data_IF_415442989517
#
_entry.id   IF_415442989517
#
_cell.length_a   1.000
_cell.length_b   1.000
_cell.length_c   1.000
_cell.angle_alpha   90.00
_cell.angle_beta   90.00
_cell.angle_gamma   90.00
#
_symmetry.space_group_name_H-M   'P 1'
#
loop_
_entity.id
_entity.type
_entity.pdbx_description
1 polymer ?
#
# COMPACT_ATOMS: atom_id res chain seq x y z
N UNK A 1 -16.12 -29.49 -2.77
CA UNK A 1 -15.64 -28.75 -1.59
C UNK A 1 -14.72 -29.43 -0.75
N UNK A 2 -13.80 -29.24 -0.20
CA UNK A 2 -13.31 -29.94 1.14
C UNK A 2 -13.04 -28.64 2.34
N UNK A 3 -13.28 -29.64 3.27
CA UNK A 3 -13.00 -28.54 4.44
C UNK A 3 -12.15 -29.18 5.43
N UNK A 4 -11.12 -28.17 6.05
CA UNK A 4 -10.57 -28.41 7.60
C UNK A 4 -10.09 -27.56 8.44
N UNK A 5 -9.92 -27.97 9.19
CA UNK A 5 -9.27 -26.93 10.64
C UNK A 5 -7.89 -26.46 10.81
N UNK A 6 -7.88 -25.17 10.43
CA UNK A 6 -6.24 -24.71 10.22
C UNK A 6 -6.58 -23.61 11.68
N UNK A 7 -5.55 -23.27 12.46
CA UNK A 7 -5.19 -22.35 13.78
C UNK A 7 -6.66 -22.12 14.10
N UNK A 8 -7.33 -23.69 14.53
CA UNK A 8 -8.84 -23.24 14.91
C UNK A 8 -9.76 -22.09 14.56
N UNK A 9 -9.39 -22.34 12.85
CA UNK A 9 -10.61 -21.68 12.16
C UNK A 9 -11.09 -23.40 11.37
N UNK A 10 -12.47 -22.57 11.08
CA UNK A 10 -12.77 -23.79 10.14
C UNK A 10 -12.84 -23.13 8.24
N UNK A 11 -11.80 -23.62 7.62
CA UNK A 11 -11.15 -23.57 6.52
C UNK A 11 -12.21 -24.27 5.27
N UNK A 12 -12.16 -23.59 3.73
CA UNK A 12 -12.45 -24.32 2.47
C UNK A 12 -11.20 -24.43 1.80
N UNK A 13 -11.54 -25.57 0.62
CA UNK A 13 -10.59 -25.55 -0.76
C UNK A 13 -11.01 -26.45 -0.96
N UNK A 14 -10.42 -25.70 -2.75
CA UNK A 14 -10.67 -26.84 -4.03
C UNK A 14 -9.79 -28.04 -3.74
N UNK A 15 -8.88 -27.77 -2.85
CA UNK A 15 -7.93 -28.90 -3.00
C UNK A 15 -8.22 -30.08 -1.71
N UNK A 16 -8.01 -31.69 -2.38
CA UNK A 16 -8.65 -32.54 -1.24
C UNK A 16 -7.34 -32.73 -0.19
N UNK A 17 -6.11 -33.11 -1.23
CA UNK A 17 -4.94 -33.60 -0.04
C UNK A 17 -3.67 -32.37 0.20
N UNK A 18 -4.59 -31.70 1.71
CA UNK A 18 -3.93 -30.37 2.16
C UNK A 18 -3.40 -31.30 3.87
N UNK A 19 -2.45 -30.78 4.67
CA UNK A 19 -1.62 -31.65 5.43
C UNK A 19 -2.52 -31.37 6.78
N UNK A 20 -3.60 -31.39 6.75
CA UNK A 20 -4.86 -30.53 7.99
C UNK A 20 -5.73 -31.18 8.00
N UNK A 21 -6.17 -31.70 9.60
CA UNK A 21 -7.37 -32.31 10.09
C UNK A 21 -8.65 -31.41 9.12
N UNK A 22 -9.40 -32.88 8.80
CA UNK A 22 -10.71 -32.62 7.91
C UNK A 22 -11.99 -32.28 9.07
N UNK A 23 -12.39 -31.41 8.13
CA UNK A 23 -13.65 -30.91 9.04
C UNK A 23 -15.02 -31.06 8.28
N UNK A 24 -16.05 -31.16 8.99
CA UNK A 24 -17.30 -31.06 8.03
C UNK A 24 -17.90 -29.82 7.59
N UNK A 25 -18.37 -30.02 6.78
CA UNK A 25 -19.38 -28.76 5.92
C UNK A 25 -19.73 -27.95 7.03
N UNK A 26 -19.66 -26.19 6.51
CA UNK A 26 -20.13 -25.09 7.16
C UNK A 26 -19.63 -24.11 6.83
N UNK A 27 -19.92 -22.59 7.58
CA UNK A 27 -19.64 -21.36 6.82
C UNK A 27 -17.92 -21.10 6.82
N UNK A 28 -16.92 -20.71 6.34
CA UNK A 28 -15.66 -21.01 6.46
C UNK A 28 -14.70 -19.40 6.57
N UNK A 29 -14.05 -19.44 7.34
CA UNK A 29 -13.30 -17.87 7.46
C UNK A 29 -12.67 -17.95 6.82
N UNK A 30 -11.63 -19.28 6.52
CA UNK A 30 -10.57 -19.03 5.39
C UNK A 30 -10.88 -20.18 4.24
N UNK A 31 -10.54 -19.36 3.41
CA UNK A 31 -10.16 -20.35 2.26
C UNK A 31 -8.77 -20.41 1.64
N UNK A 32 -8.40 -21.72 1.28
CA UNK A 32 -6.89 -22.02 1.07
C UNK A 32 -7.13 -22.61 -0.16
N UNK A 33 -5.90 -22.26 -0.93
CA UNK A 33 -5.20 -22.58 -2.14
C UNK A 33 -4.03 -22.52 -2.68
N UNK A 34 -3.37 -23.16 -3.30
CA UNK A 34 -1.97 -22.95 -4.13
C UNK A 34 -1.84 -22.09 -5.31
N UNK A 35 -1.14 -21.28 -5.73
CA UNK A 35 -0.69 -20.78 -6.73
C UNK A 35 0.75 -20.82 -7.36
N UNK A 36 1.38 -20.84 -8.63
CA UNK A 36 2.31 -20.98 -9.15
C UNK A 36 3.22 -20.51 -8.88
N UNK A 37 2.68 -18.94 -8.89
CA UNK A 37 3.32 -17.37 -9.01
C UNK A 37 3.47 -17.27 -7.31
N UNK A 38 5.40 -16.74 -7.50
CA UNK A 38 6.01 -16.76 -5.91
C UNK A 38 5.65 -15.31 -5.06
N UNK A 39 5.26 -14.16 -6.57
CA UNK A 39 5.10 -12.89 -6.07
C UNK A 39 3.66 -12.63 -6.75
N UNK A 40 2.56 -13.23 -5.13
CA UNK A 40 1.36 -12.80 -5.47
C UNK A 40 1.11 -12.56 -3.74
N UNK A 41 -0.19 -11.73 -4.07
CA UNK A 41 -0.72 -11.74 -2.12
C UNK A 41 -0.76 -13.21 -1.62
N UNK A 42 -0.14 -13.24 -0.21
CA UNK A 42 -0.29 -14.42 0.63
C UNK A 42 -1.64 -14.40 1.12
N UNK A 43 -2.29 -13.22 1.52
CA UNK A 43 -3.88 -13.30 1.73
C UNK A 43 -4.38 -12.11 0.96
N UNK A 44 -5.89 -12.17 1.25
CA UNK A 44 -6.82 -10.89 0.86
C UNK A 44 -8.16 -11.33 1.13
N UNK A 45 -9.00 -10.03 1.55
CA UNK A 45 -10.55 -10.60 1.51
C UNK A 45 -10.94 -10.98 0.67
N UNK A 46 -11.64 -12.22 0.54
CA UNK A 46 -12.52 -12.51 -0.54
C UNK A 46 -14.21 -11.75 -0.87
N UNK A 47 -13.96 -10.96 -1.83
CA UNK A 47 -15.25 -10.05 -2.26
C UNK A 47 -16.07 -10.82 -3.59
N UNK A 48 -15.66 -12.07 -4.52
CA UNK A 48 -16.25 -12.78 -5.03
C UNK A 48 -15.46 -13.84 -5.55
N UNK A 49 -16.38 -15.25 -6.39
CA UNK A 49 -15.58 -16.38 -6.25
C UNK A 49 -14.30 -16.33 -7.14
N UNK A 50 -14.50 -15.49 -7.97
CA UNK A 50 -13.44 -16.10 -9.41
C UNK A 50 -12.02 -15.19 -8.78
N UNK A 51 -11.71 -14.72 -7.31
CA UNK A 51 -10.84 -14.18 -6.93
C UNK A 51 -9.79 -15.72 -6.00
N UNK A 52 -10.68 -16.73 -6.14
CA UNK A 52 -10.74 -17.80 -5.00
C UNK A 52 -9.57 -18.90 -6.77
N UNK A 53 -9.78 -18.48 -7.87
CA UNK A 53 -9.90 -19.28 -9.08
C UNK A 53 -8.60 -18.72 -10.05
N UNK A 54 -8.09 -17.28 -9.69
CA UNK A 54 -7.62 -16.80 -10.34
C UNK A 54 -5.71 -16.86 -10.06
N UNK A 55 -5.14 -17.57 -10.67
CA UNK A 55 -3.24 -18.05 -11.04
C UNK A 55 -2.63 -16.89 -11.06
N UNK A 56 -3.55 -15.63 -11.67
CA UNK A 56 -2.11 -14.78 -11.40
C UNK A 56 -3.25 -12.90 -11.21
N UNK A 57 -2.53 -12.32 -10.63
CA UNK A 57 -2.79 -11.29 -10.56
C UNK A 57 -2.34 -10.11 -11.08
N UNK A 58 -3.60 -9.32 -11.68
CA UNK A 58 -3.52 -8.57 -13.08
C UNK A 58 -4.55 -7.38 -13.11
N UNK A 59 -4.62 -6.38 -13.17
CA UNK A 59 -5.46 -5.20 -13.56
C UNK A 59 -7.03 -5.36 -13.26
N UNK A 60 -7.27 -6.73 -14.09
CA UNK A 60 -8.58 -7.60 -14.17
C UNK A 60 -9.01 -8.30 -12.66
N UNK A 61 -8.44 -7.96 -11.90
CA UNK A 61 -9.08 -7.59 -10.05
C UNK A 61 -9.80 -6.61 -9.83
N UNK A 62 -9.50 -5.30 -10.55
CA UNK A 62 -9.95 -4.22 -10.83
C UNK A 62 -11.13 -4.30 -10.96
N UNK A 63 -11.61 -5.61 -12.10
CA UNK A 63 -12.85 -5.57 -12.85
C UNK A 63 -13.24 -7.33 -12.98
N UNK A 64 -13.81 -7.65 -12.11
CA UNK A 64 -14.44 -8.86 -11.92
C UNK A 64 -14.94 -9.29 -13.62
N UNK A 65 -15.52 -8.86 -14.36
CA UNK A 65 -16.18 -9.04 -15.75
C UNK A 65 -14.93 -9.65 -16.40
N UNK A 66 -13.56 -9.69 -15.79
CA UNK A 66 -12.22 -9.29 -16.91
C UNK A 66 -11.51 -10.39 -16.30
N UNK A 67 -12.19 -11.17 -15.22
CA UNK A 67 -11.46 -12.67 -14.42
C UNK A 67 -12.02 -13.61 -15.40
N UNK A 68 -11.63 -14.80 -15.57
CA UNK A 68 -12.15 -16.25 -15.79
C UNK A 68 -13.21 -16.81 -15.16
N UNK A 69 -14.19 -17.05 -15.44
CA UNK A 69 -14.94 -17.71 -14.72
C UNK A 69 -15.20 -18.51 -13.96
N UNK A 70 -15.64 -18.44 -12.76
CA UNK A 70 -15.61 -18.85 -11.32
C UNK A 70 -16.11 -20.28 -11.48
N UNK A 71 -15.14 -21.12 -10.47
CA UNK A 71 -15.89 -22.54 -10.07
C UNK A 71 -16.81 -22.05 -9.64
N UNK A 72 -18.21 -22.95 -9.62
CA UNK A 72 -19.12 -23.69 -8.47
C UNK A 72 -18.55 -23.54 -6.95
N UNK A 73 -18.96 -22.93 -6.37
CA UNK A 73 -18.74 -22.96 -4.65
C UNK A 73 -19.77 -23.71 -3.97
N UNK A 74 -19.99 -24.51 -2.70
CA UNK A 74 -21.23 -24.62 -2.12
C UNK A 74 -21.54 -23.56 -1.57
N UNK A 75 -22.57 -23.63 -0.76
CA UNK A 75 -23.66 -22.62 0.07
C UNK A 75 -22.50 -22.06 1.16
N UNK A 76 -21.66 -22.98 1.93
CA UNK A 76 -20.74 -22.13 3.28
C UNK A 76 -19.60 -21.13 2.60
N UNK A 77 -19.28 -21.43 1.50
CA UNK A 77 -18.56 -20.78 0.62
C UNK A 77 -19.35 -19.41 0.32
N UNK A 78 -20.16 -19.66 -0.56
CA UNK A 78 -21.05 -18.23 -1.04
C UNK A 78 -21.50 -17.57 0.29
N UNK A 79 -21.99 -18.27 1.39
CA UNK A 79 -22.39 -17.24 2.48
C UNK A 79 -21.41 -16.51 3.15
N UNK A 80 -20.07 -17.29 3.27
CA UNK A 80 -19.15 -16.28 3.77
C UNK A 80 -18.60 -15.23 3.15
N UNK A 81 -18.82 -15.27 2.06
CA UNK A 81 -18.33 -14.25 0.19
C UNK A 81 -19.17 -13.40 0.99
N UNK A 82 -20.81 -13.57 0.69
CA UNK A 82 -21.87 -12.51 0.87
C UNK A 82 -21.74 -12.20 2.41
N UNK A 83 -21.35 -12.46 3.67
CA UNK A 83 -21.22 -11.62 4.32
C UNK A 83 -19.68 -11.17 4.40
N UNK A 84 -19.06 -11.31 3.98
CA UNK A 84 -18.16 -10.89 3.86
C UNK A 84 -16.64 -11.03 4.80
N UNK A 85 -17.17 -12.05 5.28
CA UNK A 85 -16.58 -12.98 6.25
C UNK A 85 -15.12 -14.02 5.92
N UNK A 86 -15.07 -14.04 4.67
CA UNK A 86 -13.68 -15.02 3.92
C UNK A 86 -12.79 -14.64 3.51
N UNK A 87 -11.12 -14.99 4.33
CA UNK A 87 -10.28 -14.85 3.64
C UNK A 87 -9.24 -15.36 3.15
N UNK A 88 -9.20 -15.29 1.37
CA UNK A 88 -8.21 -15.95 1.11
C UNK A 88 -6.81 -16.33 1.28
N UNK A 89 -5.97 -17.79 1.69
CA UNK A 89 -4.53 -17.79 1.79
C UNK A 89 -4.12 -18.37 1.11
N UNK A 90 -2.67 -18.13 0.25
CA UNK A 90 -1.97 -18.98 -0.42
C UNK A 90 -1.52 -19.57 0.51
N UNK A 91 -1.61 -21.10 0.40
CA UNK A 91 -0.05 -21.73 0.93
C UNK A 91 1.07 -21.70 0.54
N UNK A 92 0.96 -22.06 -1.17
CA UNK A 92 2.80 -21.26 -2.12
C UNK A 92 3.59 -20.54 -1.12
N UNK A 93 3.06 -19.20 -0.22
CA UNK A 93 4.03 -18.49 0.28
C UNK A 93 4.00 -19.27 1.45
N UNK A 94 5.51 -19.37 1.74
CA UNK A 94 6.44 -20.31 2.89
C UNK A 94 5.73 -19.62 4.37
N UNK A 95 5.14 -18.14 4.49
CA UNK A 95 5.04 -17.00 5.54
C UNK A 95 3.24 -17.25 5.55
N UNK A 96 2.80 -18.58 5.36
CA UNK A 96 1.48 -18.14 4.64
C UNK A 96 1.10 -18.01 6.36
N UNK A 97 1.19 -18.95 7.49
CA UNK A 97 1.02 -18.73 8.90
C UNK A 97 1.30 -17.38 9.35
N UNK A 98 2.22 -16.79 8.97
CA UNK A 98 1.62 -15.31 8.77
C UNK A 98 0.85 -14.24 8.11
N UNK A 99 0.88 -14.93 7.29
CA UNK A 99 -0.63 -13.95 6.99
C UNK A 99 -1.95 -13.97 7.24
N UNK A 100 -2.56 -15.67 7.89
CA UNK A 100 -3.45 -15.85 8.72
C UNK A 100 -3.12 -15.17 10.03
N UNK A 101 -2.07 -14.80 10.65
CA UNK A 101 -2.20 -13.91 12.18
C UNK A 101 -2.01 -12.49 11.25
N UNK A 102 -1.88 -12.14 10.51
CA UNK A 102 -1.82 -10.43 10.16
C UNK A 102 -2.53 -9.93 9.46
N UNK A 103 -3.60 -10.81 9.27
CA UNK A 103 -5.63 -10.62 9.23
C UNK A 103 -6.24 -10.58 10.04
N UNK A 104 -5.42 -10.75 11.16
CA UNK A 104 -6.57 -10.75 12.91
C UNK A 104 -6.41 -9.14 13.13
N UNK A 105 -7.26 -8.91 13.68
CA UNK A 105 -7.20 -7.17 14.49
C UNK A 105 -6.86 -7.41 15.22
N UNK A 106 -5.84 -6.29 15.32
CA UNK A 106 -5.16 -5.96 16.64
C UNK A 106 -5.58 -4.48 17.52
N UNK A 107 -6.39 -4.91 18.77
CA UNK A 107 -6.96 -3.41 19.58
C UNK A 107 -6.27 -2.34 19.77
N UNK A 108 -6.79 -1.17 19.94
CA UNK A 108 -6.03 -0.06 20.50
C UNK A 108 -5.62 0.53 19.89
N UNK A 109 -4.71 1.70 19.90
CA UNK A 109 -4.14 2.42 19.37
C UNK A 109 -2.43 2.04 18.70
N UNK A 110 -2.56 2.55 17.77
CA UNK A 110 -0.76 2.07 16.92
C UNK A 110 0.41 2.61 17.66
N UNK A 111 1.61 2.04 17.60
CA UNK A 111 2.62 2.66 17.44
C UNK A 111 3.62 2.65 16.08
N UNK A 112 4.10 3.60 15.87
CA UNK A 112 4.20 4.29 14.37
C UNK A 112 5.68 4.73 14.44
N UNK A 113 6.51 4.07 14.10
CA UNK A 113 7.98 4.95 13.97
C UNK A 113 8.45 5.19 12.18
N UNK A 114 9.11 6.25 12.57
CA UNK A 114 9.21 7.15 10.95
C UNK A 114 10.91 7.41 11.14
N UNK A 115 11.13 6.55 9.84
CA UNK A 115 12.38 6.97 9.65
C UNK A 115 12.77 8.06 8.69
N UNK A 116 13.75 9.08 9.02
CA UNK A 116 13.83 10.28 8.70
C UNK A 116 12.92 11.05 8.62
N UNK A 117 13.33 12.41 9.15
CA UNK A 117 12.14 14.00 9.72
C UNK A 117 13.05 14.59 8.32
N UNK A 118 13.58 15.29 7.61
CA UNK A 118 13.32 15.69 6.58
C UNK A 118 12.18 16.50 6.02
N UNK A 119 12.28 17.49 4.94
CA UNK A 119 11.32 18.28 4.32
C UNK A 119 9.77 17.22 4.37
N UNK A 120 9.95 15.94 3.98
CA UNK A 120 8.47 15.42 4.31
C UNK A 120 8.10 14.60 4.98
N UNK A 121 9.52 14.04 5.91
CA UNK A 121 9.20 13.15 7.29
C UNK A 121 8.61 14.27 8.39
N UNK A 122 9.04 15.51 8.63
CA UNK A 122 8.56 16.80 9.21
C UNK A 122 7.04 17.00 9.61
N UNK A 123 6.93 17.55 7.89
CA UNK A 123 5.55 17.55 7.78
C UNK A 123 4.39 16.40 7.71
N UNK A 124 4.67 15.35 7.43
CA UNK A 124 4.30 13.82 7.93
C UNK A 124 3.82 13.87 9.63
N UNK A 125 5.18 13.92 9.82
CA UNK A 125 5.28 13.94 11.65
C UNK A 125 3.97 14.86 12.03
N UNK A 126 4.01 16.25 11.93
CA UNK A 126 2.94 17.17 12.22
C UNK A 126 1.72 16.53 11.85
N UNK A 127 1.43 16.19 10.69
CA UNK A 127 -0.21 15.90 10.01
C UNK A 127 -0.26 14.49 11.13
N UNK A 128 0.62 13.45 11.14
CA UNK A 128 -0.06 12.19 12.18
C UNK A 128 -0.31 12.91 13.65
N UNK A 129 0.78 13.94 14.20
CA UNK A 129 0.30 14.15 15.34
C UNK A 129 -0.93 14.47 15.71
N UNK A 130 -1.50 15.42 14.67
CA UNK A 130 -2.45 16.47 14.58
C UNK A 130 -3.85 15.71 14.28
N UNK A 131 -3.57 14.96 13.27
CA UNK A 131 -4.74 14.47 12.85
C UNK A 131 -5.35 12.59 13.14
N UNK A 132 -3.67 11.98 13.72
CA UNK A 132 -4.32 10.39 14.37
C UNK A 132 -4.14 10.25 15.29
N UNK A 133 -4.62 11.01 16.40
CA UNK A 133 -5.02 10.79 17.85
C UNK A 133 -5.96 9.76 18.13
N UNK A 134 -6.85 9.22 17.41
CA UNK A 134 -7.96 8.39 17.19
C UNK A 134 -7.50 7.00 16.92
N UNK A 135 -6.13 6.78 16.00
CA UNK A 135 -5.78 5.50 15.85
C UNK A 135 -4.51 5.19 15.86
N UNK A 136 -3.41 6.43 16.54
CA UNK A 136 -2.30 6.31 17.01
C UNK A 136 -1.97 6.64 18.19
N UNK A 137 -1.16 6.14 19.05
CA UNK A 137 -1.06 5.87 20.81
C UNK A 137 0.53 6.80 20.57
N UNK A 138 1.15 6.18 19.81
CA UNK A 138 2.70 7.03 19.71
C UNK A 138 3.52 7.14 18.68
N UNK A 139 4.68 7.92 18.48
CA UNK A 139 5.06 7.94 17.39
C UNK A 139 6.82 8.60 17.70
N UNK A 140 7.41 7.27 16.74
CA UNK A 140 9.14 6.98 17.00
C UNK A 140 9.16 7.93 16.27
N UNK A 141 10.69 8.45 15.96
CA UNK A 141 11.28 9.16 15.01
C UNK A 141 12.63 8.55 15.06
N UNK A 142 13.37 8.16 14.32
CA UNK A 142 14.86 8.19 14.31
C UNK A 142 14.79 9.00 12.69
N UNK A 143 16.26 9.42 13.12
CA UNK A 143 17.14 10.25 11.66
C UNK A 143 18.50 10.29 12.37
N UNK A 144 19.56 10.01 10.97
CA UNK A 144 20.93 10.36 11.30
C UNK A 144 21.70 11.29 12.42
N UNK A 145 20.52 12.24 12.13
CA UNK A 145 21.21 13.64 12.75
C UNK A 145 20.47 13.41 14.15
N UNK A 146 21.27 12.97 15.06
CA UNK A 146 20.47 13.42 16.69
C UNK A 146 20.10 14.78 17.27
N UNK A 147 20.69 15.85 16.65
CA UNK A 147 20.09 16.89 17.08
C UNK A 147 18.59 16.95 16.37
N UNK A 148 18.70 16.66 15.19
CA UNK A 148 17.08 16.86 14.55
C UNK A 148 16.19 15.58 15.13
N UNK A 149 16.48 14.68 15.47
CA UNK A 149 15.67 13.67 16.68
C UNK A 149 15.31 14.84 18.29
N UNK A 150 16.07 15.05 18.79
CA UNK A 150 15.60 16.00 19.54
C UNK A 150 15.22 17.39 19.69
N UNK A 151 15.17 17.66 18.58
CA UNK A 151 14.36 19.22 18.15
C UNK A 151 12.86 18.77 17.40
N UNK A 152 12.78 17.93 17.10
CA UNK A 152 11.76 17.14 16.87
C UNK A 152 10.59 16.66 17.92
N UNK A 153 11.55 15.97 18.66
CA UNK A 153 10.65 14.81 19.93
C UNK A 153 10.37 16.38 21.04
N UNK A 154 11.22 17.44 20.91
CA UNK A 154 11.31 18.65 21.72
C UNK A 154 9.80 19.70 21.41
N UNK A 155 10.01 19.91 20.10
CA UNK A 155 8.69 20.58 19.37
C UNK A 155 7.68 20.02 19.52
N UNK A 156 7.22 18.89 18.85
CA UNK A 156 6.32 17.85 19.10
C UNK A 156 5.55 17.71 20.81
N UNK A 157 6.39 17.21 21.41
CA UNK A 157 5.97 17.30 22.59
C UNK A 157 5.44 18.72 23.40
N UNK A 158 5.41 20.06 23.13
CA UNK A 158 4.54 20.96 23.08
C UNK A 158 3.68 21.20 22.57
N UNK A 159 2.99 20.65 21.38
CA UNK A 159 2.08 21.14 21.01
C UNK A 159 0.74 20.17 21.29
N UNK A 160 -0.04 20.42 21.77
CA UNK A 160 -0.96 19.87 22.61
C UNK A 160 -2.43 20.60 22.75
N UNK A 161 -3.90 20.04 22.74
CA UNK A 161 -5.11 20.35 23.51
C UNK A 161 -4.95 21.38 24.60
N UNK A 162 -5.34 22.42 24.81
CA UNK A 162 -5.56 23.10 26.50
C UNK A 162 -6.70 22.14 27.57
N UNK A 163 -5.76 21.58 27.96
CA UNK A 163 -6.83 20.97 29.02
C UNK A 163 -7.08 19.34 28.68
N UNK A 164 -6.57 19.28 27.31
CA UNK A 164 -6.72 17.57 26.77
C UNK A 164 -5.26 16.99 26.65
N UNK A 165 -4.47 16.96 27.65
CA UNK A 165 -2.70 16.89 27.08
C UNK A 165 -2.77 15.59 26.19
N UNK A 166 -3.37 14.33 26.52
CA UNK A 166 -3.24 13.21 26.15
C UNK A 166 -4.14 12.85 24.73
N UNK A 167 -4.57 13.74 24.21
CA UNK A 167 -5.90 13.41 23.31
C UNK A 167 -4.49 12.95 21.32
N UNK A 168 -3.82 13.37 21.43
CA UNK A 168 -2.45 13.56 20.54
C UNK A 168 -1.80 12.42 20.83
N UNK A 169 -0.93 11.96 19.65
CA UNK A 169 0.12 10.70 19.79
C UNK A 169 1.42 11.40 20.36
N UNK A 170 1.84 10.72 21.08
CA UNK A 170 2.92 11.34 21.60
C UNK A 170 4.48 10.83 21.14
N UNK A 171 5.17 11.65 20.60
CA UNK A 171 6.56 11.69 20.09
C UNK A 171 7.69 11.09 21.13
N UNK A 172 8.75 10.27 20.12
CA UNK A 172 9.74 10.25 21.29
C UNK A 172 10.74 9.49 20.16
N UNK A 173 12.03 9.65 20.66
CA UNK A 173 13.00 9.23 19.91
C UNK A 173 13.57 7.68 20.05
N UNK A 174 13.42 7.23 18.82
CA UNK A 174 13.99 5.29 19.05
C UNK A 174 15.10 5.39 17.83
N UNK A 175 15.81 4.35 18.70
CA UNK A 175 16.94 4.30 18.24
C UNK A 175 16.62 3.12 16.80
N UNK A 176 18.00 2.70 16.06
CA UNK A 176 17.73 2.04 15.10
C UNK A 176 17.26 1.03 14.31
N UNK A 177 18.28 -0.35 16.15
CA UNK A 177 17.79 -1.22 16.83
C UNK A 177 16.41 -1.73 16.66
N UNK A 178 15.42 -0.30 17.79
CA UNK A 178 13.94 -0.88 17.27
C UNK A 178 12.98 0.07 16.82
N UNK A 179 13.48 0.31 15.59
CA UNK A 179 12.42 1.04 14.43
C UNK A 179 11.64 -0.27 14.11
N UNK A 180 11.73 -1.33 14.38
CA UNK A 180 10.49 -2.60 14.13
C UNK A 180 10.27 -2.60 15.22
N UNK A 181 9.97 -2.10 16.45
CA UNK A 181 9.01 -2.91 17.80
C UNK A 181 7.44 -1.92 17.33
N UNK A 182 7.43 -1.74 16.46
CA UNK A 182 5.57 -0.68 16.01
C UNK A 182 4.99 -1.73 15.16
N UNK A 183 3.69 -1.13 15.03
CA UNK A 183 2.72 -1.77 14.28
C UNK A 183 2.92 -1.16 12.61
N UNK A 184 3.70 0.20 12.68
CA UNK A 184 4.07 0.13 11.23
C UNK A 184 5.17 1.13 11.31
N UNK A 185 6.00 0.76 10.28
CA UNK A 185 7.23 1.27 10.24
C UNK A 185 7.26 1.96 8.84
N UNK A 186 7.49 3.51 8.73
CA UNK A 186 6.90 4.62 7.75
C UNK A 186 8.72 4.73 6.91
N UNK A 187 8.84 4.67 5.70
CA UNK A 187 9.98 4.92 5.16
C UNK A 187 9.99 6.24 4.51
N UNK A 188 10.73 7.04 5.10
CA UNK A 188 10.56 8.73 4.39
C UNK A 188 11.97 8.96 3.93
N UNK A 189 12.86 8.27 4.03
CA UNK A 189 14.47 8.74 3.79
C UNK A 189 15.04 8.46 2.20
N UNK A 190 15.48 9.65 1.96
CA UNK A 190 15.97 9.90 0.34
C UNK A 190 17.50 10.36 0.27
N UNK A 191 18.01 9.82 -0.92
CA UNK A 191 19.15 10.42 -1.27
C UNK A 191 18.81 12.02 -1.39
N UNK A 192 20.12 12.95 -1.80
CA UNK A 192 20.07 13.83 -2.40
C UNK A 192 19.25 13.87 -3.75
N UNK A 193 18.12 14.61 -3.82
CA UNK A 193 17.37 14.82 -5.16
C UNK A 193 18.33 15.58 -6.22
N UNK A 194 18.60 15.12 -7.69
CA UNK A 194 19.69 15.97 -8.59
C UNK A 194 19.08 17.48 -8.63
N UNK A 195 19.83 18.45 -8.57
CA UNK A 195 19.37 19.69 -8.83
C UNK A 195 18.95 20.19 -10.27
N UNK A 196 17.99 21.04 -10.12
CA UNK A 196 17.13 21.39 -11.06
C UNK A 196 18.62 21.93 -12.26
N UNK A 197 18.15 21.27 -13.59
CA UNK A 197 19.43 21.66 -14.44
C UNK A 197 20.60 20.61 -14.75
N UNK A 198 20.47 19.43 -13.91
CA UNK A 198 21.89 18.19 -13.66
C UNK A 198 21.56 17.46 -14.81
N UNK A 199 22.54 17.24 -15.37
CA UNK A 199 22.65 16.90 -17.28
C UNK A 199 21.92 15.07 -16.65
N UNK A 200 21.44 14.89 -15.78
CA UNK A 200 20.85 13.78 -15.63
C UNK A 200 19.83 13.36 -16.62
N UNK A 201 19.74 12.48 -17.58
CA UNK A 201 19.04 12.03 -18.71
C UNK A 201 17.28 11.40 -17.76
N UNK A 202 17.78 10.55 -16.86
CA UNK A 202 17.08 9.75 -16.45
C UNK A 202 16.93 10.06 -14.87
N UNK A 203 15.89 11.27 -14.03
CA UNK A 203 16.34 11.51 -12.84
C UNK A 203 15.25 10.65 -12.06
N UNK A 204 14.69 9.96 -12.36
CA UNK A 204 13.55 8.94 -11.78
C UNK A 204 14.27 7.55 -11.56
N UNK A 205 15.30 7.07 -12.39
CA UNK A 205 16.21 5.86 -12.51
C UNK A 205 17.14 5.94 -11.38
N UNK A 206 17.85 7.25 -11.87
CA UNK A 206 18.88 7.66 -11.25
C UNK A 206 18.41 7.61 -9.23
N UNK A 207 17.18 8.27 -9.34
CA UNK A 207 16.96 8.00 -8.08
C UNK A 207 16.34 6.75 -7.35
N UNK A 208 15.50 5.70 -8.07
CA UNK A 208 15.64 4.47 -7.95
C UNK A 208 17.17 3.47 -7.57
N UNK A 209 18.13 3.80 -8.40
CA UNK A 209 18.70 3.49 -7.91
C UNK A 209 19.63 3.83 -6.06
N UNK A 210 19.94 5.33 -6.14
CA UNK A 210 20.07 5.70 -5.10
C UNK A 210 19.33 5.21 -3.86
N UNK A 211 18.35 5.25 -3.93
CA UNK A 211 16.76 4.94 -3.02
C UNK A 211 16.87 3.49 -2.63
N UNK A 212 16.58 2.54 -3.60
CA UNK A 212 16.60 0.87 -3.77
C UNK A 212 18.07 0.57 -2.51
N UNK A 213 19.10 0.58 -2.53
CA UNK A 213 20.30 0.56 -1.52
C UNK A 213 19.46 0.93 -0.22
N UNK A 214 19.21 2.03 -0.04
CA UNK A 214 18.58 2.55 1.27
C UNK A 214 17.75 1.66 1.76
N UNK A 215 16.17 1.64 1.12
CA UNK A 215 15.31 0.76 1.47
C UNK A 215 15.07 -0.74 1.53
N UNK A 216 15.94 -1.08 0.69
CA UNK A 216 16.82 -2.58 0.82
C UNK A 216 17.16 -2.83 2.39
N UNK A 217 18.46 -2.13 3.06
CA UNK A 217 19.04 -2.21 4.21
C UNK A 217 17.85 -1.84 4.82
N UNK A 218 16.84 -1.28 5.45
CA UNK A 218 16.10 -1.44 6.26
C UNK A 218 14.99 -2.37 6.06
N UNK A 219 14.70 -3.15 4.64
CA UNK A 219 13.37 -4.23 4.41
C UNK A 219 14.37 -5.42 5.08
N UNK A 220 15.86 -5.74 4.96
CA UNK A 220 16.77 -6.52 5.64
C UNK A 220 16.60 -6.56 7.27
N UNK A 221 16.81 -5.59 7.50
CA UNK A 221 16.43 -5.36 9.21
C UNK A 221 14.83 -5.68 9.37
N UNK A 222 13.94 -4.96 8.67
CA UNK A 222 12.63 -5.58 9.40
C UNK A 222 12.63 -7.19 9.22
N UNK A 223 13.40 -7.93 8.00
CA UNK A 223 13.35 -9.28 8.06
C UNK A 223 14.46 -10.06 9.54
N UNK A 224 15.05 -9.43 9.73
CA UNK A 224 16.30 -9.91 10.99
C UNK A 224 15.53 -9.31 11.94
N UNK A 225 14.53 -8.23 12.03
CA UNK A 225 13.64 -8.54 13.32
C UNK A 225 12.08 -9.39 13.34
N UNK A 226 12.15 -10.08 12.16
CA UNK A 226 10.76 -10.75 11.93
C UNK A 226 9.49 -10.03 12.14
N UNK A 227 9.64 -8.62 11.41
CA UNK A 227 8.90 -7.68 11.66
C UNK A 227 7.52 -8.00 11.39
N UNK A 228 6.28 -8.00 12.31
CA UNK A 228 4.89 -8.23 11.89
C UNK A 228 4.29 -7.14 11.39
N UNK A 229 4.65 -5.76 11.59
CA UNK A 229 3.58 -4.75 11.16
C UNK A 229 4.03 -4.25 9.30
N UNK A 230 2.72 -3.13 9.32
CA UNK A 230 2.95 -2.39 7.68
C UNK A 230 4.60 -1.83 7.80
N UNK A 231 4.94 -2.00 6.66
CA UNK A 231 6.34 -1.27 5.82
C UNK A 231 5.75 -0.63 4.88
N UNK A 232 5.07 0.63 5.41
CA UNK A 232 5.05 2.16 4.76
C UNK A 232 6.11 2.65 4.07
N UNK A 233 6.37 2.73 2.47
CA UNK A 233 7.13 4.00 1.97
C UNK A 233 6.40 4.32 1.37
N UNK A 234 7.38 5.99 1.46
CA UNK A 234 6.64 6.98 1.12
C UNK A 234 7.70 8.08 0.31
N UNK A 235 8.89 7.71 -0.09
CA UNK A 235 9.93 7.90 -0.41
C UNK A 235 9.80 7.45 -2.19
N UNK A 236 10.68 8.34 -3.15
CA UNK A 236 10.29 8.25 -4.60
C UNK A 236 11.11 7.56 -4.80
N UNK A 237 11.01 6.64 -6.25
CA UNK A 237 9.73 6.50 -6.82
C UNK A 237 9.05 4.84 -6.23
N UNK A 238 7.78 5.53 -5.35
CA UNK A 238 7.11 4.93 -4.67
C UNK A 238 6.93 3.24 -4.56
N UNK A 239 6.19 3.14 -5.82
CA UNK A 239 6.05 1.77 -6.34
C UNK A 239 7.14 0.78 -6.20
N UNK A 240 8.32 1.19 -7.23
CA UNK A 240 9.39 0.53 -7.65
C UNK A 240 10.30 0.19 -6.13
N UNK A 241 10.23 1.37 -5.16
CA UNK A 241 10.98 1.40 -4.06
C UNK A 241 10.35 0.17 -2.89
N UNK A 242 9.07 0.00 -3.08
CA UNK A 242 8.16 -1.50 -2.44
C UNK A 242 8.61 -2.68 -2.92
N UNK A 243 8.57 -2.28 -4.26
CA UNK A 243 9.26 -3.70 -5.10
C UNK A 243 9.91 -3.81 -4.74
N UNK A 244 11.63 -3.41 -4.31
CA UNK A 244 12.56 -3.32 -3.91
C UNK A 244 12.65 -3.25 -2.34
N UNK A 245 12.21 -3.08 -1.46
CA UNK A 245 11.86 -3.64 -0.23
C UNK A 245 11.20 -5.03 -0.24
N UNK A 246 10.31 -5.44 -0.87
CA UNK A 246 9.95 -6.47 -0.82
C UNK A 246 11.14 -7.84 -1.15
N UNK A 247 11.61 -7.36 -2.44
CA UNK A 247 12.29 -8.14 -2.66
C UNK A 247 13.78 -8.43 -1.79
N UNK A 248 14.24 -7.54 -1.39
CA UNK A 248 15.21 -7.78 -0.35
C UNK A 248 15.11 -7.63 0.74
N UNK A 249 13.90 -8.48 1.27
CA UNK A 249 13.60 -8.68 2.54
C UNK A 249 13.10 -10.37 2.54
N UNK A 250 12.63 -10.68 1.21
CA UNK A 250 12.39 -12.27 1.17
C UNK A 250 13.48 -12.52 0.42
N UNK A 251 14.88 -12.02 0.30
CA UNK A 251 16.07 -13.05 0.13
C UNK A 251 16.86 -13.11 1.45
N UNK A 252 17.41 -14.85 1.34
CA UNK A 252 18.78 -15.09 2.56
C UNK A 252 19.78 -14.16 2.41
N UNK A 253 21.12 -14.91 3.33
CA UNK A 253 22.10 -14.04 3.23
C UNK A 253 23.06 -14.08 2.01
N UNK A 254 22.77 -15.34 1.04
CA UNK A 254 23.46 -15.73 -0.12
C UNK A 254 22.94 -14.98 -1.60
N UNK A 255 21.73 -14.13 -0.76
CA UNK A 255 20.95 -13.53 -2.11
C UNK A 255 19.78 -13.64 -2.84
N UNK A 256 19.87 -15.65 -2.58
CA UNK A 256 19.08 -16.33 -2.80
C UNK A 256 17.46 -16.36 -2.35
N UNK A 257 16.80 -16.19 -3.34
CA UNK A 257 15.04 -16.34 -2.50
C UNK A 257 13.88 -17.13 -2.06
N UNK A 258 13.68 -16.55 -0.43
CA UNK A 258 13.25 -18.13 0.30
C UNK A 258 11.45 -17.31 0.69
N UNK A 259 11.58 -16.34 0.93
CA UNK A 259 10.02 -15.84 0.56
C UNK A 259 9.88 -15.61 2.47
N UNK A 260 11.47 -15.51 3.03
CA UNK A 260 10.67 -15.85 4.88
C UNK A 260 10.95 -14.45 5.73
N UNK A 261 10.60 -12.97 4.84
CA UNK A 261 11.11 -11.16 4.93
C UNK A 261 9.92 -11.16 5.40
N UNK A 262 9.01 -10.44 4.70
CA UNK A 262 7.67 -9.68 4.56
C UNK A 262 6.63 -10.31 3.54
N UNK A 263 5.57 -10.13 4.29
CA UNK A 263 4.52 -10.22 3.06
C UNK A 263 4.23 -9.59 2.48
N UNK A 264 3.44 -9.74 1.42
CA UNK A 264 3.67 -8.95 -0.16
C UNK A 264 2.32 -7.77 0.28
N UNK A 265 1.16 -7.79 1.20
CA UNK A 265 0.44 -7.20 1.91
C UNK A 265 0.66 -6.47 2.79
N UNK A 266 2.39 -6.25 3.85
CA UNK A 266 2.78 -5.95 4.45
C UNK A 266 3.47 -4.53 3.77
N UNK A 267 3.47 -5.23 2.53
CA UNK A 267 4.56 -3.48 2.08
C UNK A 267 3.50 -2.76 1.45
N UNK A 268 3.17 -1.43 1.46
CA UNK A 268 2.51 -0.55 1.13
C UNK A 268 3.79 0.20 0.30
N UNK A 269 2.54 1.07 -0.86
CA UNK A 269 3.51 2.54 -1.11
C UNK A 269 2.07 3.64 -1.15
N UNK A 270 2.73 4.74 -0.68
CA UNK A 270 1.53 6.01 -0.20
C UNK A 270 2.11 7.22 -1.35
N UNK A 271 1.88 7.17 -2.45
CA UNK A 271 1.89 8.19 -3.33
C UNK A 271 0.70 8.61 -3.96
N UNK A 272 -0.21 7.50 -4.10
CA UNK A 272 -1.52 8.03 -5.17
C UNK A 272 -2.35 9.37 -4.32
N UNK A 273 -2.58 9.20 -3.06
CA UNK A 273 -2.91 10.03 -2.52
C UNK A 273 -2.94 11.63 -3.05
N UNK A 274 -2.13 12.21 -2.89
CA UNK A 274 -1.56 13.58 -3.55
C UNK A 274 -2.01 13.40 -4.84
N UNK A 275 -1.58 12.57 -5.80
CA UNK A 275 -2.13 12.65 -7.25
C UNK A 275 -4.02 12.76 -7.17
N UNK A 276 -4.70 12.12 -6.56
CA UNK A 276 -6.20 12.08 -6.14
C UNK A 276 -6.53 13.11 -5.83
N UNK A 277 -5.58 14.09 -4.90
CA UNK A 277 -5.98 15.13 -4.53
C UNK A 277 -5.98 16.31 -5.38
N UNK A 278 -4.66 16.34 -6.22
CA UNK A 278 -4.37 17.10 -7.25
C UNK A 278 -5.33 17.32 -8.54
N UNK A 279 -6.05 15.93 -8.75
CA UNK A 279 -7.24 15.93 -9.61
C UNK A 279 -8.59 16.45 -9.64
N UNK A 280 -8.21 16.34 -7.96
CA UNK A 280 -9.70 16.94 -7.50
C UNK A 280 -9.32 18.98 -7.38
N UNK A 281 -8.29 18.83 -6.82
CA UNK A 281 -7.87 20.80 -7.31
C UNK A 281 -8.45 20.99 -8.69
N UNK A 282 -7.90 20.77 -9.91
CA UNK A 282 -8.35 21.02 -10.43
C UNK A 282 -9.60 20.49 -11.64
N UNK A 283 -10.16 19.60 -11.15
CA UNK A 283 -11.95 18.96 -11.25
C UNK A 283 -12.32 20.73 -10.76
N UNK A 284 -12.10 20.74 -9.61
CA UNK A 284 -12.88 21.99 -8.91
C UNK A 284 -12.88 23.55 -9.81
N UNK A 285 -11.95 23.56 -10.95
CA UNK A 285 -11.68 24.82 -11.87
C UNK A 285 -12.20 24.58 -12.93
N UNK A 286 -12.59 23.68 -13.43
CA UNK A 286 -12.98 23.08 -14.63
C UNK A 286 -14.36 22.36 -14.70
N UNK A 287 -15.56 23.43 -15.06
CA UNK A 287 -16.73 22.06 -14.68
C UNK A 287 -16.94 20.90 -15.92
N UNK A 288 -16.26 21.01 -16.80
CA UNK A 288 -15.67 19.58 -17.48
C UNK A 288 -15.34 18.15 -16.96
N UNK A 289 -14.58 19.04 -16.14
CA UNK A 289 -13.71 18.01 -14.94
C UNK A 289 -14.56 17.40 -13.57
N UNK A 290 -15.83 18.14 -13.84
CA UNK A 290 -16.29 17.90 -12.43
C UNK A 290 -17.03 16.75 -11.84
N UNK A 291 -17.10 15.73 -13.13
CA UNK A 291 -17.54 14.28 -12.43
C UNK A 291 -16.28 13.55 -11.55
N UNK A 292 -15.21 14.23 -12.04
CA UNK A 292 -13.85 13.61 -11.18
C UNK A 292 -14.34 13.61 -9.94
N UNK A 293 -15.12 14.50 -9.32
CA UNK A 293 -15.41 14.59 -7.61
C UNK A 293 -16.32 13.89 -7.21
N UNK A 294 -17.28 12.77 -7.89
CA UNK A 294 -17.69 11.71 -7.41
C UNK A 294 -17.67 10.49 -8.00
N UNK A 295 -17.33 10.66 -9.62
CA UNK A 295 -16.82 9.14 -9.61
C UNK A 295 -15.75 8.65 -10.60
N UNK A 296 -14.75 9.77 -10.12
CA UNK A 296 -13.47 10.18 -10.89
C UNK A 296 -12.50 8.60 -10.20
N UNK A 297 -11.48 8.21 -10.65
CA UNK A 297 -10.43 7.14 -10.09
C UNK A 297 -9.16 7.65 -10.27
N UNK A 298 -8.10 7.72 -9.25
CA UNK A 298 -6.99 7.58 -9.47
C UNK A 298 -6.00 5.90 -9.72
N UNK A 299 -5.34 5.59 -10.50
CA UNK A 299 -4.46 4.54 -10.67
C UNK A 299 -3.14 4.08 -11.18
N UNK A 300 -2.52 3.41 -10.99
CA UNK A 300 -1.49 3.28 -10.73
C UNK A 300 -0.06 4.37 -10.11
N UNK A 301 1.09 4.56 -10.81
CA UNK A 301 2.18 4.72 -10.09
C UNK A 301 2.16 5.92 -9.46
N UNK A 302 3.20 6.72 -8.65
CA UNK A 302 3.38 8.27 -8.57
C UNK A 302 4.44 8.77 -9.65
N UNK A 303 3.17 8.75 -10.94
CA UNK A 303 4.67 9.21 -11.86
C UNK A 303 4.47 8.72 -13.30
N UNK A 304 5.36 8.15 -14.06
CA UNK A 304 4.94 7.56 -15.20
C UNK A 304 4.43 6.54 -15.48
N UNK A 305 2.85 6.53 -16.05
CA UNK A 305 1.84 5.26 -16.03
C UNK A 305 0.85 5.90 -15.16
N UNK A 306 0.70 6.95 -14.65
CA UNK A 306 0.05 7.57 -13.85
C UNK A 306 -1.68 7.47 -15.28
N UNK A 307 -2.68 7.10 -13.98
CA UNK A 307 -3.91 7.61 -14.86
C UNK A 307 -5.15 7.71 -14.11
N UNK A 308 -5.74 9.02 -14.39
CA UNK A 308 -6.98 9.75 -13.56
C UNK A 308 -8.03 9.11 -14.50
N UNK A 309 -9.05 8.79 -14.11
CA UNK A 309 -10.07 8.49 -14.74
C UNK A 309 -10.89 9.74 -14.52
N UNK A 310 -11.55 10.12 -15.46
CA UNK A 310 -12.76 11.74 -15.11
C UNK A 310 -13.87 11.32 -14.65
N UNK A 311 -14.33 9.96 -14.91
CA UNK A 311 -15.44 9.45 -14.28
C UNK A 311 -15.36 8.10 -14.91
N UNK A 312 -16.08 6.72 -13.80
CA UNK A 312 -16.04 5.61 -14.44
C UNK A 312 -17.25 5.02 -15.23
N UNK A 313 -17.99 5.86 -14.77
CA UNK A 313 -19.40 5.50 -15.51
C UNK A 313 -19.72 6.36 -16.61
N UNK A 314 -19.19 7.66 -16.54
CA UNK A 314 -19.37 8.52 -17.92
C UNK A 314 -17.68 8.94 -18.71
N UNK A 315 -17.10 7.39 -18.81
CA UNK A 315 -15.12 7.79 -18.56
C UNK A 315 -15.22 8.21 -20.49
N UNK A 316 -14.27 9.47 -20.28
CA UNK A 316 -14.15 10.42 -21.31
C UNK A 316 -12.26 10.07 -21.32
N UNK A 317 -12.08 9.70 -22.43
CA UNK A 317 -10.62 9.43 -22.48
C UNK A 317 -9.61 11.16 -22.34
N UNK A 318 -10.30 11.68 -24.01
CA UNK A 318 -9.75 12.99 -23.64
C UNK A 318 -10.10 13.47 -22.44
N UNK A 319 -10.81 13.80 -21.75
CA UNK A 319 -10.78 14.41 -20.78
C UNK A 319 -9.65 14.29 -19.23
N UNK A 320 -10.08 12.75 -19.28
CA UNK A 320 -9.14 11.29 -18.48
C UNK A 320 -7.66 11.99 -18.63
N UNK A 321 -7.25 12.34 -20.35
CA UNK A 321 -5.99 12.32 -20.22
C UNK A 321 -5.42 13.72 -19.91
N UNK A 322 -5.95 14.54 -20.61
CA UNK A 322 -5.84 15.92 -19.73
C UNK A 322 -5.84 16.29 -18.38
N UNK A 323 -6.97 15.48 -17.85
CA UNK A 323 -7.05 15.84 -15.83
C UNK A 323 -5.73 15.04 -15.68
N UNK A 324 -4.95 13.80 -16.24
CA UNK A 324 -4.03 13.48 -15.79
C UNK A 324 -2.67 14.11 -15.85
N UNK A 325 -2.24 14.73 -16.91
CA UNK A 325 -1.45 15.85 -17.71
C UNK A 325 -1.24 16.87 -16.40
N UNK A 326 -2.28 17.37 -16.44
CA UNK A 326 -2.40 18.59 -14.96
C UNK A 326 -1.63 17.90 -13.82
N UNK A 327 -2.46 16.99 -13.37
CA UNK A 327 -2.25 16.16 -12.18
C UNK A 327 -0.61 15.74 -12.06
N UNK A 328 -0.01 15.06 -13.04
CA UNK A 328 0.98 14.84 -12.90
C UNK A 328 2.51 15.92 -12.90
N UNK A 329 2.20 17.09 -13.81
CA UNK A 329 2.99 18.14 -14.12
C UNK A 329 2.56 18.93 -12.41
N UNK A 330 1.51 18.97 -11.96
CA UNK A 330 1.21 19.65 -11.15
C UNK A 330 2.56 20.46 -9.70
N UNK A 331 3.35 19.37 -10.05
CA UNK A 331 4.84 20.06 -9.30
C UNK A 331 5.70 20.77 -9.91
N UNK A 332 5.74 21.05 -10.78
CA UNK A 332 6.53 21.65 -11.74
C UNK A 332 5.97 23.28 -11.14
N UNK A 333 5.25 23.53 -11.10
CA UNK A 333 4.14 24.53 -10.79
C UNK A 333 4.71 25.30 -9.66
N UNK A 334 5.06 24.36 -8.48
CA UNK A 334 5.43 24.78 -7.47
C UNK A 334 6.79 25.04 -7.53
N UNK A 335 7.69 24.45 -8.53
CA UNK A 335 9.23 25.04 -8.88
C UNK A 335 9.21 26.07 -9.66
N UNK A 336 8.92 26.27 -10.53
CA UNK A 336 8.95 27.48 -11.28
C UNK A 336 8.22 28.56 -10.60
N UNK A 337 7.82 29.00 -9.42
CA UNK A 337 7.92 30.03 -8.22
C UNK A 337 8.57 29.60 -7.24
N UNK A 338 9.47 29.03 -7.44
CA UNK A 338 11.21 28.44 -6.61
C UNK A 338 11.02 27.77 -5.02
N UNK A 339 9.54 26.98 -5.17
CA UNK A 339 9.48 26.37 -3.75
C UNK A 339 9.35 24.42 -3.91
N UNK A 340 9.97 23.90 -3.09
CA UNK A 340 9.42 22.57 -3.04
C UNK A 340 8.71 22.14 -2.97
N UNK A 341 8.10 21.34 -3.63
CA UNK A 341 6.52 20.76 -3.67
C UNK A 341 6.60 19.72 -2.43
N UNK A 342 6.65 19.49 -1.81
CA UNK A 342 6.59 18.39 -0.28
C UNK A 342 5.63 18.26 0.57
N UNK A 343 4.63 19.51 0.51
CA UNK A 343 3.76 19.72 1.70
C UNK A 343 2.69 18.83 1.35
N UNK A 344 2.07 18.56 0.07
CA UNK A 344 0.97 17.88 0.04
C UNK A 344 0.90 16.81 -0.34
N UNK A 345 2.34 15.86 -1.16
CA UNK A 345 3.01 14.78 -0.96
C UNK A 345 2.91 14.13 0.25
N UNK A 346 3.40 14.62 1.69
CA UNK A 346 3.35 14.38 3.09
C UNK A 346 2.35 14.44 3.56
N UNK A 347 1.52 15.45 3.52
CA UNK A 347 0.07 15.11 3.81
C UNK A 347 -0.66 14.39 3.27
N UNK A 348 -1.32 14.50 1.95
CA UNK A 348 -2.83 13.75 0.94
C UNK A 348 -2.17 12.12 0.87
N UNK A 349 -0.48 12.11 0.58
CA UNK A 349 -0.24 10.64 0.61
C UNK A 349 0.16 10.44 1.61
N UNK A 350 0.85 10.70 2.54
CA UNK A 350 1.32 9.94 3.82
C UNK A 350 0.51 9.86 4.94
N UNK A 351 0.21 11.30 5.59
CA UNK A 351 -0.44 11.16 6.62
C UNK A 351 -2.41 10.89 6.53
N UNK A 352 -3.08 11.41 5.68
CA UNK A 352 -4.30 11.41 5.30
C UNK A 352 -4.52 9.55 5.13
N UNK A 353 -3.67 9.12 3.99
CA UNK A 353 -3.58 7.28 3.82
C UNK A 353 -3.40 6.62 4.81
N UNK A 354 -2.88 7.29 5.71
CA UNK A 354 -2.02 6.46 6.58
C UNK A 354 -3.22 6.09 7.73
N UNK A 355 -3.77 6.94 8.18
CA UNK A 355 -4.44 7.29 9.34
C UNK A 355 -6.48 6.61 8.44
N UNK A 356 -6.55 6.60 7.20
CA UNK A 356 -7.61 5.71 7.20
C UNK A 356 -6.67 4.46 6.63
N UNK A 357 -6.37 4.16 6.33
CA UNK A 357 -5.78 2.56 6.07
C UNK A 357 -5.96 2.20 7.93
N UNK A 358 -5.35 2.99 8.67
CA UNK A 358 -5.42 1.99 10.15
C UNK A 358 -6.79 1.67 10.67
N UNK A 359 -7.70 2.69 10.40
CA UNK A 359 -9.12 3.26 10.64
C UNK A 359 -9.70 2.06 9.40
N UNK A 360 -9.28 1.27 8.67
CA UNK A 360 -9.54 0.42 7.87
C UNK A 360 -10.49 0.82 6.70
N UNK A 361 -10.37 2.10 6.42
CA UNK A 361 -11.14 2.71 5.53
C UNK A 361 -10.54 2.59 4.20
N UNK A 362 -11.49 2.72 2.92
CA UNK A 362 -11.12 3.19 1.59
C UNK A 362 -9.71 4.14 1.86
N UNK A 363 -9.01 4.05 1.14
CA UNK A 363 -7.50 4.80 0.55
C UNK A 363 -6.95 4.83 -0.56
N UNK A 364 -6.17 5.41 -1.01
CA UNK A 364 -5.30 5.54 -2.10
C UNK A 364 -4.04 5.26 -1.42
N UNK A 365 -3.28 4.12 -2.30
CA UNK A 365 -1.82 3.54 -2.34
C UNK A 365 -1.44 2.27 -2.86
N UNK A 366 -0.43 1.99 -3.24
CA UNK A 366 0.18 0.77 -4.23
C UNK A 366 -0.02 -0.41 -3.31
N UNK A 367 -0.47 -1.15 -3.60
CA UNK A 367 0.25 -2.68 -3.58
C UNK A 367 -0.17 -3.66 -4.32
N UNK A 368 0.72 -4.91 -3.82
CA UNK A 368 1.23 -5.89 -4.19
C UNK A 368 0.09 -6.02 -5.14
N UNK A 369 0.55 -5.97 -6.73
CA UNK A 369 -0.59 -6.62 -8.09
C UNK A 369 0.60 -7.55 -9.20
N UNK A 370 0.71 -9.11 -8.92
CA UNK A 370 1.37 -10.12 -9.14
C UNK A 370 2.73 -9.35 -9.87
N UNK A 371 3.38 -9.04 -8.22
CA UNK A 371 4.76 -9.08 -8.42
C UNK A 371 5.27 -7.48 -8.56
N UNK A 372 4.38 -6.56 -9.45
CA UNK A 372 4.34 -5.26 -8.89
C UNK A 372 3.46 -4.40 -7.88
N UNK A 373 3.94 -3.36 -7.61
CA UNK A 373 3.05 -2.46 -6.42
C UNK A 373 2.29 -1.43 -7.57
N UNK A 374 1.00 -1.55 -7.27
CA UNK A 374 -0.11 -0.76 -8.43
C UNK A 374 -1.00 0.18 -7.35
N UNK A 375 -0.76 1.01 -7.53
CA UNK A 375 -1.71 2.20 -6.91
C UNK A 375 -3.14 2.41 -7.57
N UNK A 376 -3.96 1.97 -6.33
CA UNK A 376 -5.55 1.65 -6.39
C UNK A 376 -6.13 2.51 -5.48
N UNK A 377 -7.47 2.50 -5.19
CA UNK A 377 -8.46 2.44 -4.15
C UNK A 377 -8.25 1.30 -3.12
N UNK A 378 -7.91 1.10 -2.02
CA UNK A 378 -7.83 -0.34 -1.47
C UNK A 378 -8.30 0.16 0.15
N UNK A 379 -8.66 -1.14 1.14
CA UNK A 379 -8.23 -0.99 2.21
C UNK A 379 -8.05 -2.06 3.00
N UNK A 380 -7.36 -1.90 4.07
CA UNK A 380 -7.10 -2.90 5.04
C UNK A 380 -8.42 -3.49 6.07
N UNK A 381 -9.19 -4.78 6.04
CA UNK A 381 -10.11 -4.97 7.05
C UNK A 381 -9.47 -6.20 7.91
N UNK A 382 -10.51 -6.57 8.74
CA UNK A 382 -10.10 -7.92 9.65
C UNK A 382 -9.83 -9.06 8.78
N UNK A 383 -10.28 -8.97 7.59
CA UNK A 383 -10.41 -10.29 6.60
C UNK A 383 -9.04 -10.14 5.65
N UNK A 384 -8.32 -9.44 5.73
CA UNK A 384 -7.16 -8.81 4.30
C UNK A 384 -7.25 -7.72 4.21
N UNK A 385 -6.87 -7.45 2.91
CA UNK A 385 -6.71 -6.50 2.15
C UNK A 385 -7.36 -6.61 1.13
N UNK A 386 -8.44 -5.34 0.85
CA UNK A 386 -9.17 -5.26 -0.20
C UNK A 386 -8.71 -4.26 -1.41
N UNK A 387 -8.82 -4.54 -2.46
CA UNK A 387 -9.48 -3.54 -3.12
C UNK A 387 -10.55 -3.05 -4.12
N UNK A 388 -10.79 -2.00 -4.55
CA UNK A 388 -11.55 -2.07 -5.26
C UNK A 388 -12.18 -2.44 -6.56
N UNK A 389 -13.34 -3.08 -6.83
CA UNK A 389 -13.84 -4.01 -8.03
C UNK A 389 -14.62 -2.70 -8.68
N UNK A 390 -14.74 -2.65 -9.95
CA UNK A 390 -15.46 -1.48 -10.66
C UNK A 390 -15.84 -2.14 -12.19
N UNK A 391 -17.30 -1.87 -12.34
CA UNK A 391 -17.26 -1.49 -14.35
C UNK A 391 -16.62 -0.72 -14.81
N UNK A 392 -15.45 -1.35 -15.43
CA UNK A 392 -14.38 -0.36 -15.91
C UNK A 392 -15.02 -0.55 -17.94
N UNK A 393 -15.09 1.06 -18.27
CA UNK A 393 -15.16 1.24 -19.14
C UNK A 393 -13.85 0.02 -20.20
N UNK A 394 -13.93 -0.10 -21.58
CA UNK A 394 -12.87 -0.91 -22.53
C UNK A 394 -11.79 0.19 -22.75
N UNK A 395 -11.96 1.25 -22.54
CA UNK A 395 -10.91 2.21 -22.85
C UNK A 395 -9.88 2.84 -21.67
N UNK A 396 -10.85 2.44 -20.44
CA UNK A 396 -10.45 2.97 -19.37
C UNK A 396 -9.36 1.54 -18.56
N UNK A 397 -9.95 0.33 -19.21
CA UNK A 397 -9.24 -0.77 -18.99
C UNK A 397 -8.11 -1.20 -19.62
N UNK A 398 -8.33 -1.12 -21.33
CA UNK A 398 -7.17 -0.76 -21.97
C UNK A 398 -5.84 0.31 -21.16
N UNK A 399 -6.09 1.10 -20.79
CA UNK A 399 -4.83 1.87 -20.59
C UNK A 399 -4.36 1.62 -19.01
N UNK A 400 -5.26 0.99 -18.64
CA UNK A 400 -4.61 -0.19 -16.77
C UNK A 400 -4.15 -0.78 -17.52
N UNK A 401 -4.20 -1.71 -18.26
CA UNK A 401 -3.28 -2.98 -19.09
C UNK A 401 -1.81 -2.19 -19.56
N UNK A 402 -1.92 -1.45 -20.43
CA UNK A 402 -0.50 -0.33 -20.88
C UNK A 402 -0.10 0.12 -19.13
N UNK A 403 -0.58 0.82 -18.35
CA UNK A 403 0.00 1.43 -17.18
C UNK A 403 0.97 -0.04 -16.38
N UNK A 404 0.52 -0.95 -16.42
CA UNK A 404 0.83 -2.78 -15.99
C UNK A 404 1.90 -2.66 -16.77
N UNK A 405 2.03 -3.22 -18.14
CA UNK A 405 3.21 -3.29 -18.88
C UNK A 405 3.84 -2.16 -18.50
N UNK A 406 3.95 -0.78 -18.64
CA UNK A 406 4.51 -0.15 -17.81
C UNK A 406 5.47 -0.24 -16.59
N UNK A 407 4.87 -0.81 -15.96
CA UNK A 407 5.52 -0.86 -14.56
C UNK A 407 6.48 -2.51 -14.29
N UNK A 408 5.74 -3.70 -15.26
CA UNK A 408 6.43 -4.38 -15.03
C UNK A 408 7.71 -4.35 -16.21
N UNK A 409 7.77 -3.60 -16.42
CA UNK A 409 9.06 -3.00 -17.82
C UNK A 409 10.02 -2.88 -17.19
N UNK A 410 9.79 -2.20 -15.69
CA UNK A 410 10.85 -1.63 -15.15
C UNK A 410 11.31 -2.57 -14.35
N UNK A 411 13.19 -2.48 -14.61
CA UNK A 411 13.98 -3.06 -13.46
C UNK A 411 14.22 -3.17 -12.20
N UNK A 412 13.52 -3.67 -11.43
CA UNK A 412 13.59 -3.61 -10.21
C UNK A 412 14.58 -4.74 -9.50
N UNK A 413 15.62 -4.52 -8.81
CA UNK A 413 16.73 -5.47 -8.14
C UNK A 413 16.79 -5.59 -6.61
#
# INVERSE_FOLDING_TARGET
MYYYCVENRLAASFLEDLPFERAGAGVPELFLLKRELPICRSSWKVTDVRQLTADTETVAWFDLRRMDDAHEVDEGVSSAIAAGTLTAIDLSNPMWRHAIAYTQPKAGKKRVNLLAVGDVGSTLLTALKLLGGDVIGSIGICDLSEKTVARWTTEMGQISWPWDYCSMPEVEAVDMEHLFDGDVFIFAATKAIPAVGSNVKDVRMAQLEANAGIVAHYARMARNANYKGLFMVLSDPVDQLCQAAYNAANRNEKGEWDGLGLLPEQVQGYGLGVMTARAAYYAKQDERLASYLTEGRSFGPHGKGLLIANSVANYDDALSMELTEKTVTANLKMREIGFKPYVAPAVSSGAMQLILTLRGQWHCGSVCLGGIWFGVRNRYTAKGLEVETLDLPDGLYKRLQETEEILRSIPVR
#
